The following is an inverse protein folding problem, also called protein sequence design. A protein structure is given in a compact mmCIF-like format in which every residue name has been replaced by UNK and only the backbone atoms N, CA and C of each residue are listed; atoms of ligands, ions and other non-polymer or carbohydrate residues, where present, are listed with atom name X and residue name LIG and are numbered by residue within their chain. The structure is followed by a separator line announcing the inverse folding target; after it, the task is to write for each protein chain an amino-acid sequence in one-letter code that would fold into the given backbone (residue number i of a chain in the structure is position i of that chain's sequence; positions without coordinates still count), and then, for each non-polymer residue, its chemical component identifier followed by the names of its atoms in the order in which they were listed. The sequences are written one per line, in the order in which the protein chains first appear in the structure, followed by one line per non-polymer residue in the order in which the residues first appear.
data_IF_024614023229
#
_entry.id   IF_024614023229
#
_cell.length_a   1.000
_cell.length_b   1.000
_cell.length_c   1.000
_cell.angle_alpha   90.00
_cell.angle_beta   90.00
_cell.angle_gamma   90.00
#
_symmetry.space_group_name_H-M   'P 1'
#
loop_
_entity.id
_entity.type
_entity.pdbx_description
1 polymer ?
#
# COMPACT_ATOMS: atom_id res chain seq x y z
N UNK A 1 5.29 -15.66 13.74
CA UNK A 1 5.34 -13.83 12.90
C UNK A 1 5.94 -14.50 11.28
N UNK A 2 5.20 -13.81 11.07
CA UNK A 2 5.40 -14.19 9.11
C UNK A 2 5.92 -12.75 8.80
N UNK A 3 6.69 -12.34 7.70
CA UNK A 3 7.11 -11.43 6.59
C UNK A 3 7.08 -11.71 5.82
N UNK A 4 6.07 -10.54 4.70
CA UNK A 4 6.29 -10.85 3.45
C UNK A 4 6.61 -9.67 2.90
N UNK A 5 7.81 -9.65 1.58
CA UNK A 5 8.81 -8.76 1.03
C UNK A 5 8.15 -8.49 -0.41
N UNK A 6 8.37 -7.23 -0.80
CA UNK A 6 7.77 -7.00 -2.25
C UNK A 6 8.66 -6.03 -2.36
N UNK A 7 9.48 -6.18 -3.13
CA UNK A 7 10.60 -5.38 -4.01
C UNK A 7 10.59 -5.02 -5.87
N UNK A 8 9.90 -3.77 -6.36
CA UNK A 8 9.81 -3.37 -7.21
C UNK A 8 11.12 -2.15 -7.70
N UNK A 9 11.06 -2.50 -8.92
CA UNK A 9 11.55 -0.86 -9.63
C UNK A 9 10.69 -0.06 -10.33
N UNK A 10 10.89 1.23 -10.39
CA UNK A 10 9.88 1.88 -11.16
C UNK A 10 10.90 2.47 -12.33
N UNK A 11 10.36 2.91 -13.55
CA UNK A 11 11.42 4.06 -14.48
C UNK A 11 10.87 5.13 -14.13
N UNK A 12 11.01 6.21 -13.12
CA UNK A 12 10.39 6.75 -12.44
C UNK A 12 11.47 7.54 -11.75
N UNK A 13 11.08 8.64 -11.48
CA UNK A 13 12.40 9.53 -10.48
C UNK A 13 11.79 9.01 -8.69
N UNK A 14 12.56 9.13 -8.15
CA UNK A 14 12.01 8.76 -6.49
C UNK A 14 11.12 9.42 -5.99
N UNK A 15 11.79 10.89 -6.08
CA UNK A 15 10.71 11.85 -5.82
C UNK A 15 9.17 11.99 -6.27
N UNK A 16 8.68 11.38 -7.79
CA UNK A 16 7.68 11.08 -8.34
C UNK A 16 6.90 10.49 -7.86
N UNK A 17 7.39 8.64 -7.51
CA UNK A 17 6.89 7.29 -6.68
C UNK A 17 6.02 8.03 -5.33
N UNK A 18 7.33 8.66 -4.67
CA UNK A 18 7.47 9.12 -2.90
C UNK A 18 5.81 10.23 -2.85
N UNK A 19 5.71 11.16 -3.77
CA UNK A 19 4.83 11.55 -3.76
C UNK A 19 3.57 11.03 -4.11
N UNK A 20 3.28 9.91 -4.37
CA UNK A 20 2.23 9.10 -4.95
C UNK A 20 2.05 8.03 -2.97
N UNK A 21 3.07 8.01 -2.76
CA UNK A 21 3.13 7.10 -1.39
C UNK A 21 2.47 8.12 -0.40
N UNK A 22 3.32 9.34 -0.26
CA UNK A 22 3.36 10.24 1.13
C UNK A 22 1.89 10.69 1.40
N UNK A 23 1.04 10.65 0.06
CA UNK A 23 -0.11 11.23 0.28
C UNK A 23 -1.49 10.11 0.35
N UNK A 24 -1.20 9.93 1.39
CA UNK A 24 -1.42 8.47 2.24
C UNK A 24 -3.14 8.37 2.42
N UNK A 25 -3.88 9.47 2.16
CA UNK A 25 -4.99 9.08 2.19
C UNK A 25 -5.92 9.34 0.59
N UNK A 26 -5.01 9.50 -0.58
CA UNK A 26 -5.57 9.74 -1.84
C UNK A 26 -4.94 8.24 -2.56
N UNK A 27 -5.16 7.18 -1.94
CA UNK A 27 -5.10 5.98 -2.61
C UNK A 27 -5.96 5.54 -3.94
N UNK A 28 -6.90 6.27 -3.65
CA UNK A 28 -7.53 5.83 -4.95
C UNK A 28 -7.38 6.75 -6.39
N UNK A 29 -6.94 7.89 -6.12
CA UNK A 29 -6.73 8.38 -7.60
C UNK A 29 -5.51 7.42 -8.14
N UNK A 30 -4.73 6.47 -8.06
CA UNK A 30 -3.88 5.98 -8.32
C UNK A 30 -4.05 4.63 -8.49
N UNK A 31 -5.25 3.96 -7.99
CA UNK A 31 -5.86 2.55 -8.28
C UNK A 31 -6.30 1.99 -9.44
N UNK A 32 -5.75 0.28 -9.66
CA UNK A 32 -5.68 0.93 -11.23
C UNK A 32 -7.38 0.51 -11.32
N UNK A 33 -7.55 1.21 -12.60
CA UNK A 33 -8.92 1.00 -13.08
C UNK A 33 -9.22 -0.47 -13.51
N UNK A 34 -8.57 -1.04 -13.75
CA UNK A 34 -8.33 -2.31 -14.48
C UNK A 34 -8.57 -3.76 -13.25
N UNK A 35 -8.43 -3.00 -12.05
CA UNK A 35 -8.48 -4.21 -10.98
C UNK A 35 -9.69 -4.86 -10.75
N UNK A 36 -9.75 -6.20 -10.14
CA UNK A 36 -11.22 -6.78 -10.19
C UNK A 36 -11.29 -6.12 -8.53
N UNK A 37 -10.35 -5.99 -7.73
CA UNK A 37 -10.50 -5.59 -6.58
C UNK A 37 -11.04 -3.51 -6.38
N UNK A 38 -12.50 -3.32 -6.66
CA UNK A 38 -12.72 -1.86 -7.27
C UNK A 38 -12.85 -1.45 -5.55
N UNK A 39 -12.01 0.15 -5.68
CA UNK A 39 -12.21 0.79 -4.44
C UNK A 39 -13.73 1.95 -4.64
N UNK A 40 -14.85 1.62 -4.06
CA UNK A 40 -15.80 2.39 -3.99
C UNK A 40 -15.47 3.93 -3.28
N UNK A 41 -14.68 3.94 -2.46
CA UNK A 41 -14.33 5.51 -1.84
C UNK A 41 -12.91 5.27 -0.78
N UNK A 42 -12.55 6.23 -0.57
CA UNK A 42 -11.38 6.18 0.70
C UNK A 42 -11.72 7.77 1.46
N UNK A 43 -11.78 7.17 2.29
CA UNK A 43 -12.57 8.34 3.69
C UNK A 43 -11.15 8.65 4.56
N UNK A 44 -10.84 9.84 4.95
CA UNK A 44 -9.72 9.93 5.76
C UNK A 44 -10.26 11.14 7.19
N UNK A 45 -9.87 10.05 7.74
CA UNK A 45 -9.46 9.98 9.41
C UNK A 45 -8.11 11.29 9.97
N UNK A 46 -7.99 12.32 10.59
CA UNK A 46 -6.84 12.74 11.11
C UNK A 46 -6.17 13.01 9.75
N UNK A 47 -4.68 13.60 10.05
CA UNK A 47 -3.82 14.31 9.20
C UNK A 47 -2.34 13.95 10.29
N UNK A 48 -1.63 13.98 9.06
CA UNK A 48 -0.15 13.24 9.75
C UNK A 48 0.02 12.11 9.89
N UNK A 49 0.78 11.62 10.71
CA UNK A 49 1.32 10.60 11.53
C UNK A 49 0.17 10.66 12.64
N UNK A 50 -0.54 8.94 12.65
CA UNK A 50 -1.83 9.09 12.99
C UNK A 50 -2.82 8.35 12.02
N UNK A 51 -2.97 9.49 10.80
CA UNK A 51 -4.02 9.27 10.22
C UNK A 51 -4.62 7.91 9.71
N UNK A 52 -5.85 7.66 9.56
CA UNK A 52 -6.45 6.23 9.22
C UNK A 52 -7.33 6.86 7.87
N UNK A 53 -6.70 5.72 6.92
CA UNK A 53 -7.36 5.90 5.65
C UNK A 53 -8.28 4.95 6.05
N UNK A 54 -9.70 4.60 5.26
CA UNK A 54 -10.51 3.89 5.51
C UNK A 54 -10.96 4.00 4.10
N UNK A 55 -10.82 2.60 3.78
CA UNK A 55 -10.86 2.09 1.92
C UNK A 55 -11.83 1.25 2.06
N UNK A 56 -13.04 1.81 2.03
CA UNK A 56 -14.52 1.06 1.20
C UNK A 56 -14.38 0.58 -0.26
N UNK A 57 -14.32 -0.84 -0.20
CA UNK A 57 -14.32 -1.66 -2.15
C UNK A 57 -16.07 -1.88 -1.66
N UNK A 58 -16.22 -1.52 -3.44
CA UNK A 58 -17.34 -1.91 -3.82
C UNK A 58 -17.99 -3.39 -3.36
N UNK A 59 -19.04 -3.56 -2.39
CA UNK A 59 -19.68 -5.09 -2.02
C UNK A 59 -19.15 -5.27 -0.84
N UNK A 60 -18.23 -4.62 -0.64
CA UNK A 60 -17.99 -4.73 0.98
C UNK A 60 -17.74 -4.10 1.95
N UNK A 61 -18.91 -3.75 3.24
CA UNK A 61 -19.54 -2.84 3.98
C UNK A 61 -18.26 -2.43 4.93
N UNK A 62 -17.38 -3.29 5.24
CA UNK A 62 -16.75 -2.70 6.25
C UNK A 62 -15.78 -2.49 5.57
N UNK A 63 -14.92 -1.46 5.71
CA UNK A 63 -13.51 -1.13 5.42
C UNK A 63 -12.59 -1.64 6.43
N UNK A 64 -11.37 -1.73 5.43
CA UNK A 64 -10.41 -1.55 5.42
C UNK A 64 -9.29 -0.45 5.73
N UNK A 65 -9.34 -0.50 7.28
CA UNK A 65 -8.85 0.55 8.01
C UNK A 65 -7.14 0.49 8.16
N UNK A 66 -6.33 1.75 7.71
CA UNK A 66 -4.90 1.54 8.35
C UNK A 66 -4.66 3.04 7.97
N UNK A 67 -3.35 3.01 9.49
CA UNK A 67 -3.21 4.21 10.13
C UNK A 67 -2.03 4.39 9.64
N UNK A 68 -0.95 5.31 9.58
CA UNK A 68 -0.20 5.80 9.30
C UNK A 68 0.46 6.12 10.61
N UNK A 69 1.58 5.08 11.02
CA UNK A 69 2.55 5.31 11.88
C UNK A 69 3.81 5.68 12.07
N UNK A 70 3.87 6.27 10.51
CA UNK A 70 5.45 7.01 10.59
C UNK A 70 5.71 7.45 9.20
N UNK A 71 6.60 8.96 9.03
CA UNK A 71 6.72 8.82 7.91
C UNK A 71 8.35 9.95 7.85
N UNK A 72 8.66 9.66 6.49
CA UNK A 72 10.22 10.27 6.77
C UNK A 72 10.14 11.04 5.34
N UNK A 73 9.82 11.90 4.86
CA UNK A 73 10.29 12.35 3.40
C UNK A 73 11.80 12.46 3.30
N UNK A 74 12.89 12.68 4.15
CA UNK A 74 14.22 12.32 3.95
C UNK A 74 14.49 11.23 3.26
N UNK A 75 14.02 10.72 3.88
CA UNK A 75 14.71 9.22 3.94
C UNK A 75 13.46 8.22 2.77
N UNK A 76 12.67 9.09 2.48
CA UNK A 76 11.26 8.06 1.83
C UNK A 76 10.94 6.87 1.96
N UNK A 77 10.83 7.20 3.80
CA UNK A 77 10.46 5.77 4.33
C UNK A 77 8.36 6.13 5.01
N UNK A 78 8.09 5.14 5.08
CA UNK A 78 6.47 5.11 6.08
C UNK A 78 6.66 3.83 6.65
N UNK A 79 5.47 3.51 7.83
CA UNK A 79 4.91 2.82 8.08
C UNK A 79 3.59 2.96 8.41
N UNK A 80 2.62 1.67 8.19
CA UNK A 80 1.65 1.33 8.56
C UNK A 80 0.81 0.29 9.03
N UNK A 81 -0.23 0.55 9.79
CA UNK A 81 -1.04 -0.74 10.27
C UNK A 81 -2.21 -1.08 9.90
N UNK A 82 -2.62 -1.64 10.06
CA UNK A 82 -4.45 -2.79 9.60
C UNK A 82 -4.87 -1.98 11.13
N UNK A 83 -5.67 -1.59 11.24
CA UNK A 83 -6.06 -1.19 12.70
C UNK A 83 -8.04 -1.46 12.25
N UNK A 84 -8.35 -1.88 13.64
CA UNK A 84 -10.03 -2.10 13.31
C UNK A 84 -9.95 -3.44 12.94
N UNK A 85 -11.04 -3.66 11.99
CA UNK A 85 -11.34 -4.85 11.47
C UNK A 85 -10.62 -5.41 10.09
N UNK A 86 -9.98 -7.14 10.42
CA UNK A 86 -9.50 -7.48 9.94
C UNK A 86 -9.55 -8.97 8.93
N UNK A 87 -9.17 -9.21 8.00
CA UNK A 87 -10.11 -10.50 7.08
C UNK A 87 -9.35 -11.40 8.01
N UNK A 88 -10.27 -12.80 7.49
CA UNK A 88 -10.24 -13.94 8.69
C UNK A 88 -9.11 -14.24 8.59
N UNK A 89 -8.66 -14.69 9.85
CA UNK A 89 -7.46 -15.44 9.94
C UNK A 89 -5.95 -14.34 10.45
N UNK A 90 -6.27 -12.87 9.94
CA UNK A 90 -5.08 -11.89 9.75
C UNK A 90 -5.78 -11.68 11.27
N UNK A 91 -4.47 -11.58 12.17
CA UNK A 91 -4.52 -11.30 13.93
C UNK A 91 -3.86 -9.56 13.62
N UNK A 92 -2.27 -9.74 12.97
CA UNK A 92 -1.97 -8.35 13.08
C UNK A 92 -1.38 -8.18 11.78
N UNK A 93 -1.20 -6.57 11.52
CA UNK A 93 -0.57 -6.69 10.09
C UNK A 93 0.62 -4.88 10.31
N UNK A 94 1.60 -4.86 10.40
CA UNK A 94 2.31 -3.71 10.08
C UNK A 94 3.37 -3.90 9.01
N UNK A 95 3.34 -2.50 8.32
CA UNK A 95 4.01 -2.62 7.07
C UNK A 95 5.19 -1.45 7.17
N UNK A 96 6.29 -1.49 6.21
CA UNK A 96 7.02 -0.47 5.94
C UNK A 96 7.30 -0.37 4.31
N UNK A 97 7.22 0.83 4.14
CA UNK A 97 7.75 0.83 2.50
C UNK A 97 9.11 1.62 2.42
N UNK A 98 9.80 1.38 1.71
CA UNK A 98 10.87 2.45 1.90
C UNK A 98 10.82 2.52 -0.38
N UNK A 99 11.35 3.90 -0.70
CA UNK A 99 11.76 4.31 -1.52
C UNK A 99 13.19 4.53 -1.92
N UNK A 100 13.91 3.69 -2.77
CA UNK A 100 15.59 4.39 -2.94
C UNK A 100 15.54 4.53 -4.24
N UNK A 101 16.46 5.42 -4.42
CA UNK A 101 16.98 6.54 -5.58
C UNK A 101 17.87 5.25 -6.24
N UNK A 102 17.85 5.21 -7.34
CA UNK A 102 18.63 4.08 -8.12
C UNK A 102 19.23 5.01 -9.45
N UNK A 103 18.90 6.12 -9.92
CA UNK A 103 19.04 7.08 -11.06
C UNK A 103 18.35 8.01 -10.93
N UNK A 104 18.31 9.19 -12.02
CA UNK A 104 17.50 10.33 -12.07
C UNK A 104 15.68 9.88 -12.40
N UNK A 105 15.40 9.22 -13.32
CA UNK A 105 14.77 8.52 -14.05
C UNK A 105 14.52 6.78 -13.28
N UNK A 106 15.00 6.66 -11.82
CA UNK A 106 14.69 5.22 -11.50
C UNK A 106 14.80 4.60 -10.32
N UNK A 107 13.68 4.54 -9.57
CA UNK A 107 13.88 4.81 -8.29
C UNK A 107 13.45 2.31 -7.96
N UNK A 108 13.37 1.81 -6.60
CA UNK A 108 13.11 0.78 -6.44
C UNK A 108 11.78 1.07 -5.28
N UNK A 109 10.97 0.37 -4.47
CA UNK A 109 10.31 0.55 -3.36
C UNK A 109 10.32 -0.80 -3.42
N UNK A 110 10.98 -0.74 -1.58
CA UNK A 110 10.69 -2.48 -1.17
C UNK A 110 10.08 -2.01 0.13
N UNK A 111 9.11 -2.68 -0.16
CA UNK A 111 7.69 -2.74 1.00
C UNK A 111 7.54 -4.39 1.71
N UNK A 112 8.09 -4.32 2.92
CA UNK A 112 7.41 -5.66 3.74
C UNK A 112 6.69 -5.77 4.92
N UNK A 113 5.79 -6.41 4.93
CA UNK A 113 4.85 -6.44 6.10
C UNK A 113 5.27 -7.68 6.93
N UNK A 114 4.87 -7.65 8.06
CA UNK A 114 4.67 -8.39 9.45
C UNK A 114 3.74 -8.65 9.53
N UNK A 115 3.31 -10.06 9.70
CA UNK A 115 1.95 -10.42 9.54
C UNK A 115 1.92 -11.72 10.82
N UNK A 116 0.67 -11.77 11.48
CA UNK A 116 0.35 -12.72 12.28
C UNK A 116 -1.18 -13.24 11.85
N UNK A 117 -0.90 -14.66 11.81
CA UNK A 117 -2.02 -14.76 11.00
C UNK A 117 -2.21 -16.47 12.48
N UNK A 118 -3.46 -16.40 12.44
CA UNK A 118 -4.38 -17.37 13.47
C UNK A 118 -4.45 -18.55 12.74
N UNK A 119 -3.82 -19.98 13.17
CA UNK A 119 -4.06 -21.44 12.77
C UNK A 119 -3.89 -21.25 11.60
N UNK A 120 -4.18 -22.50 11.18
CA UNK A 120 -4.63 -22.76 9.33
C UNK A 120 -4.66 -21.85 8.39
N UNK A 121 -4.69 -20.67 8.62
CA UNK A 121 -5.15 -19.77 7.41
C UNK A 121 -3.61 -19.16 7.08
N UNK A 122 -2.57 -19.36 7.28
CA UNK A 122 -1.39 -18.92 6.87
C UNK A 122 -1.62 -18.18 4.73
N UNK A 123 -1.43 -19.77 4.95
CA UNK A 123 -1.25 -19.78 2.79
C UNK A 123 -2.59 -18.78 2.37
N UNK A 124 -3.62 -19.21 2.85
CA UNK A 124 -5.16 -18.12 2.01
C UNK A 124 -4.69 -16.44 2.72
N UNK A 125 -4.15 -16.12 3.63
CA UNK A 125 -4.13 -14.82 3.97
C UNK A 125 -2.93 -14.33 2.76
N UNK A 126 -1.66 -15.04 3.23
CA UNK A 126 -0.03 -14.78 2.17
C UNK A 126 -1.07 -14.44 0.99
N UNK A 127 -1.88 -15.45 0.26
CA UNK A 127 -2.11 -15.22 -1.02
C UNK A 127 -3.07 -14.30 -1.47
N UNK A 128 -4.27 -13.66 -0.60
CA UNK A 128 -5.08 -12.42 -0.44
C UNK A 128 -3.98 -11.34 -0.32
N UNK A 129 -3.25 -11.26 0.48
CA UNK A 129 -2.50 -10.26 0.54
C UNK A 129 -1.26 -9.62 -0.35
N UNK A 130 -0.68 -10.57 -0.89
CA UNK A 130 0.34 -10.78 -1.86
C UNK A 130 -0.56 -10.42 -3.54
N UNK A 131 -1.62 -10.87 -3.54
CA UNK A 131 -2.85 -10.34 -4.48
C UNK A 131 -2.93 -8.23 -4.56
N UNK A 132 -3.10 -8.01 -3.13
CA UNK A 132 -3.40 -6.98 -2.87
C UNK A 132 -1.88 -6.02 -3.39
N UNK A 133 -1.09 -6.38 -3.01
CA UNK A 133 0.10 -5.88 -3.31
C UNK A 133 0.45 -5.86 -4.57
N UNK A 134 0.11 -7.07 -5.43
CA UNK A 134 0.19 -6.78 -6.88
C UNK A 134 -0.42 -5.53 -7.64
N UNK A 135 -1.77 -5.52 -6.87
CA UNK A 135 -2.74 -4.34 -7.27
C UNK A 135 -1.87 -2.88 -7.23
N UNK A 136 -1.71 -2.64 -6.10
CA UNK A 136 -0.94 -1.83 -5.60
C UNK A 136 0.53 -1.34 -6.31
N UNK A 137 0.97 -2.15 -6.57
CA UNK A 137 2.43 -1.89 -7.77
C UNK A 137 1.63 -1.78 -9.18
N UNK A 138 0.95 -2.10 -9.61
CA UNK A 138 0.11 -1.70 -11.04
C UNK A 138 -0.30 -0.55 -10.65
N UNK A 139 -1.16 0.09 -9.82
CA UNK A 139 -1.52 1.29 -9.96
C UNK A 139 0.01 2.16 -9.63
N UNK A 140 0.61 1.75 -8.70
CA UNK A 140 2.02 2.69 -8.92
C UNK A 140 2.53 3.00 -10.21
N UNK A 141 2.42 1.73 -11.45
CA UNK A 141 3.53 2.00 -11.98
C UNK A 141 2.91 2.44 -13.05
N UNK A 142 1.04 2.35 -13.16
CA UNK A 142 0.80 3.24 -14.45
C UNK A 142 0.70 4.51 -13.90
N UNK A 143 0.48 5.03 -13.09
CA UNK A 143 0.60 6.31 -12.30
C UNK A 143 2.20 7.00 -12.33
N UNK A 144 3.10 6.76 -12.86
CA UNK A 144 4.43 7.18 -12.94
C UNK A 144 4.96 6.48 -14.27
N UNK A 145 4.44 5.52 -14.53
CA UNK A 145 5.48 5.48 -16.27
C UNK A 145 3.87 5.11 -17.34
N UNK A 146 2.69 5.36 -16.76
CA UNK A 146 1.70 4.59 -17.93
C UNK A 146 1.45 5.77 -18.77
N UNK A 147 1.85 6.93 -18.30
CA UNK A 147 1.42 8.25 -18.90
C UNK A 147 2.51 8.78 -20.14
N UNK A 148 3.70 8.31 -19.99
CA UNK A 148 4.39 8.57 -20.73
C UNK A 148 4.60 9.55 -21.64
N UNK A 149 3.54 9.00 -22.18
CA UNK A 149 3.64 9.88 -23.53
C UNK A 149 1.90 10.04 -23.75
N UNK A 150 1.42 10.54 -22.74
CA UNK A 150 0.28 10.80 -22.85
C UNK A 150 -0.74 10.97 -23.63
#
# INVERSE_FOLDING_TARGET
MTQLIVSEEFHSPADRLWALLRDFGNLAAWWPPGSPIKIDRVEQEGRGVGMIRHIYYVGVPTPLSERLDDIDDDARTYRLSIVGSKMPGLVSYTAKGVVTELGADRCRLDYSADIEVAGDKESSVQKTLRFGFSQVIAGLKAATEGRSHG
#
